data_IF_746846542271
#
_entry.id   IF_746846542271
#
_cell.length_a   1.000
_cell.length_b   1.000
_cell.length_c   1.000
_cell.angle_alpha   90.00
_cell.angle_beta   90.00
_cell.angle_gamma   90.00
#
_symmetry.space_group_name_H-M   'P 1'
#
loop_
_entity.id
_entity.type
_entity.pdbx_description
1 polymer ?
#
# COMPACT_ATOMS: atom_id res chain seq x y z
N UNK A 1 13.88 4.89 16.48
CA UNK A 1 13.78 5.17 15.38
C UNK A 1 12.53 5.02 14.66
N UNK A 2 11.95 5.66 14.52
CA UNK A 2 11.04 5.88 13.76
C UNK A 2 10.90 5.46 12.55
N UNK A 3 10.31 4.58 11.27
CA UNK A 3 10.53 4.06 10.33
C UNK A 3 9.02 4.52 9.86
N UNK A 4 8.92 3.96 8.09
CA UNK A 4 7.26 4.07 7.68
C UNK A 4 6.40 2.96 7.75
N UNK A 5 6.96 1.60 8.38
CA UNK A 5 6.41 0.21 8.21
C UNK A 5 6.00 0.65 9.29
N UNK A 6 6.22 1.33 10.52
CA UNK A 6 5.76 1.43 11.84
C UNK A 6 4.38 2.03 12.16
N UNK A 7 4.86 3.20 11.05
CA UNK A 7 4.19 4.39 11.02
C UNK A 7 2.92 4.44 10.50
N UNK A 8 3.01 4.02 9.57
CA UNK A 8 2.31 4.01 8.54
C UNK A 8 0.94 2.46 8.90
N UNK A 9 1.67 1.61 8.97
CA UNK A 9 1.43 0.49 9.46
C UNK A 9 0.54 -0.03 10.27
N UNK A 10 0.35 0.54 11.26
CA UNK A 10 -0.40 0.92 12.66
C UNK A 10 -1.29 1.61 12.55
N UNK A 11 -1.08 3.40 11.31
CA UNK A 11 -1.78 3.77 11.39
C UNK A 11 -2.92 3.14 10.66
N UNK A 12 -2.76 2.28 9.56
CA UNK A 12 -3.87 1.37 8.39
C UNK A 12 -4.32 0.36 9.66
N UNK A 13 -4.18 -0.38 10.52
CA UNK A 13 -4.34 -1.19 11.29
C UNK A 13 -5.37 -0.53 12.44
N UNK A 14 -5.07 0.31 13.11
CA UNK A 14 -6.13 1.37 13.65
C UNK A 14 -7.14 1.55 13.11
N UNK A 15 -7.13 2.35 11.70
CA UNK A 15 -8.37 2.70 10.85
C UNK A 15 -9.27 1.01 10.40
N UNK A 16 -8.79 0.09 10.63
CA UNK A 16 -9.41 -1.39 9.98
C UNK A 16 -10.08 -1.53 10.77
N UNK A 17 -9.61 -1.73 12.28
CA UNK A 17 -9.83 -2.18 13.30
C UNK A 17 -11.22 -1.47 13.86
N UNK A 18 -11.21 -0.10 13.25
CA UNK A 18 -12.04 0.77 14.05
C UNK A 18 -13.39 0.81 12.70
N UNK A 19 -13.03 -0.03 11.87
CA UNK A 19 -14.12 0.03 10.57
C UNK A 19 -14.87 -1.28 10.69
N UNK A 20 -14.29 -2.37 11.54
CA UNK A 20 -14.40 -3.68 11.61
C UNK A 20 -13.69 -4.72 10.61
N UNK A 21 -12.88 -4.10 9.90
CA UNK A 21 -12.57 -4.69 8.45
C UNK A 21 -10.71 -5.41 8.90
N UNK A 22 -10.02 -5.25 9.92
CA UNK A 22 -8.91 -5.22 10.18
C UNK A 22 -8.97 -6.95 9.50
N UNK A 23 -9.45 -7.90 9.72
CA UNK A 23 -9.30 -9.52 8.92
C UNK A 23 -9.32 -8.88 7.40
N UNK A 24 -10.51 -8.76 6.74
CA UNK A 24 -10.61 -8.21 4.91
C UNK A 24 -8.75 -7.58 4.61
N UNK A 25 -8.40 -6.43 5.63
CA UNK A 25 -7.75 -5.54 4.82
C UNK A 25 -6.45 -6.36 5.10
N UNK A 26 -6.12 -7.29 6.03
CA UNK A 26 -5.26 -8.38 6.20
C UNK A 26 -4.21 -8.98 5.20
N UNK A 27 -5.94 -9.92 4.58
CA UNK A 27 -5.84 -10.54 3.76
C UNK A 27 -5.96 -9.90 2.17
N UNK A 28 -6.05 -8.49 2.31
CA UNK A 28 -6.04 -7.83 0.96
C UNK A 28 -4.26 -7.28 0.76
N UNK A 29 -3.65 -7.04 2.12
CA UNK A 29 -2.48 -6.72 1.78
C UNK A 29 -1.57 -7.83 1.41
N UNK A 30 -2.05 -8.99 2.03
CA UNK A 30 -1.34 -10.34 2.03
C UNK A 30 -1.16 -10.58 0.45
N UNK A 31 -2.45 -10.37 -0.39
CA UNK A 31 -2.45 -10.74 -1.64
C UNK A 31 -1.47 -9.55 -2.17
N UNK A 32 -1.40 -8.34 -2.02
CA UNK A 32 -0.91 -7.29 -2.31
C UNK A 32 0.75 -7.46 -2.20
N UNK A 33 1.19 -8.38 -1.26
CA UNK A 33 2.44 -7.78 -0.82
C UNK A 33 3.48 -9.02 -1.83
N UNK A 34 2.50 -10.28 -1.75
CA UNK A 34 2.62 -11.70 -2.68
C UNK A 34 2.83 -10.99 -4.41
N UNK A 35 1.64 -9.94 -4.50
CA UNK A 35 2.02 -9.75 -6.33
C UNK A 35 3.04 -8.71 -6.50
N UNK A 36 3.82 -8.40 -5.85
CA UNK A 36 4.78 -7.03 -5.75
C UNK A 36 5.79 -7.89 -5.81
N UNK A 37 5.96 -8.69 -4.78
CA UNK A 37 7.00 -9.96 -4.65
C UNK A 37 7.26 -10.43 -6.12
N UNK A 38 5.87 -11.01 -7.09
CA UNK A 38 5.78 -11.65 -8.06
C UNK A 38 6.78 -10.40 -9.54
N UNK A 39 6.10 -9.61 -9.37
CA UNK A 39 5.87 -8.75 -10.14
C UNK A 39 6.98 -6.97 -9.93
N UNK A 40 8.29 -7.76 -9.33
CA UNK A 40 9.39 -6.51 -8.84
C UNK A 40 9.55 -5.43 -10.09
N UNK A 41 8.71 -5.33 -11.25
CA UNK A 41 8.86 -4.22 -11.98
C UNK A 41 7.74 -2.89 -11.42
N UNK A 42 7.00 -3.64 -10.79
CA UNK A 42 5.68 -2.66 -11.28
C UNK A 42 6.37 -1.80 -9.86
N UNK A 43 6.32 -2.48 -8.75
CA UNK A 43 6.87 -1.65 -7.38
C UNK A 43 8.01 -0.65 -8.03
N UNK A 44 8.71 -0.91 -8.63
CA UNK A 44 9.83 0.02 -9.58
C UNK A 44 8.97 1.07 -10.43
N UNK A 45 7.73 0.62 -11.14
CA UNK A 45 7.02 1.76 -12.20
C UNK A 45 6.53 2.49 -10.92
N UNK A 46 5.84 2.52 -10.24
CA UNK A 46 5.24 3.28 -9.01
C UNK A 46 6.74 3.96 -7.99
N UNK A 47 7.81 3.76 -8.11
CA UNK A 47 8.58 4.31 -7.36
C UNK A 47 9.38 5.19 -7.84
N UNK A 48 9.56 5.08 -9.35
CA UNK A 48 10.56 5.91 -9.91
C UNK A 48 9.68 7.50 -10.82
N UNK A 49 11.01 8.40 -10.35
CA UNK A 49 10.57 9.29 -10.46
C UNK A 49 10.45 10.25 -12.05
N UNK A 50 10.41 9.47 -12.86
CA UNK A 50 9.96 9.37 -14.55
C UNK A 50 8.61 9.94 -14.71
N UNK A 51 8.00 9.43 -13.47
CA UNK A 51 6.57 9.58 -13.50
C UNK A 51 6.22 10.46 -12.47
N UNK A 52 5.09 11.36 -12.52
CA UNK A 52 4.46 12.16 -11.52
C UNK A 52 4.26 11.85 -10.79
N UNK A 53 3.57 11.89 -9.39
CA UNK A 53 2.76 11.67 -8.58
C UNK A 53 1.53 10.99 -8.89
N UNK A 54 0.76 12.22 -9.53
CA UNK A 54 -0.55 11.76 -10.20
C UNK A 54 -0.33 10.66 -11.07
N UNK A 55 0.48 10.23 -11.99
CA UNK A 55 0.69 9.20 -13.05
C UNK A 55 0.68 7.79 -12.21
N UNK A 56 1.38 8.31 -11.00
CA UNK A 56 1.73 6.85 -10.53
C UNK A 56 0.20 6.30 -9.61
N UNK A 57 0.02 7.50 -8.90
CA UNK A 57 -1.31 7.14 -8.28
C UNK A 57 -2.89 6.85 -9.47
N UNK A 58 -2.52 7.44 -10.81
CA UNK A 58 -3.66 6.77 -11.74
C UNK A 58 -3.41 5.51 -12.13
N UNK A 59 -2.31 4.82 -12.31
CA UNK A 59 -1.54 3.36 -12.26
C UNK A 59 -1.87 2.50 -10.79
N UNK A 60 -2.63 2.71 -10.05
CA UNK A 60 -3.10 2.52 -8.92
C UNK A 60 -4.49 1.95 -9.19
N UNK A 61 -4.81 3.14 -9.06
CA UNK A 61 -6.36 2.87 -9.82
C UNK A 61 -6.95 2.86 -10.34
N UNK A 62 -6.27 2.33 -11.69
CA UNK A 62 -6.30 1.62 -12.82
C UNK A 62 -6.00 0.31 -12.15
N UNK A 63 -5.36 -0.26 -11.86
CA UNK A 63 -4.82 -1.53 -11.84
C UNK A 63 -6.10 -2.40 -10.61
N UNK A 64 -6.45 -1.76 -9.02
CA UNK A 64 -6.55 -2.02 -7.80
C UNK A 64 -7.93 -1.31 -7.62
N UNK A 65 -8.52 -0.44 -8.87
CA UNK A 65 -10.01 -0.22 -8.63
C UNK A 65 -11.51 -0.96 -8.25
N UNK A 66 -11.89 -1.24 -7.18
CA UNK A 66 -12.40 -2.40 -7.19
C UNK A 66 -12.56 -3.63 -6.96
N UNK A 67 -10.91 -3.70 -6.84
CA UNK A 67 -10.82 -4.72 -6.31
C UNK A 67 -9.72 -5.12 -5.29
N UNK A 68 -9.77 -3.83 -4.32
CA UNK A 68 -9.36 -3.92 -3.03
C UNK A 68 -10.34 -2.56 -2.45
N UNK A 69 -10.28 -3.20 -1.17
CA UNK A 69 -10.89 -1.40 -0.19
C UNK A 69 -10.58 -0.68 -0.22
N UNK A 70 -11.43 0.97 -0.65
CA UNK A 70 -10.99 2.19 -0.94
C UNK A 70 -9.79 2.59 0.14
N UNK A 71 -10.05 2.13 1.63
CA UNK A 71 -9.10 2.39 2.34
C UNK A 71 -7.45 1.96 2.35
N UNK A 72 -7.29 0.43 1.76
CA UNK A 72 -6.00 -0.24 1.15
C UNK A 72 -5.43 0.76 0.20
N UNK A 73 -6.66 0.65 -1.06
CA UNK A 73 -6.20 2.09 -2.27
C UNK A 73 -5.18 3.15 -2.16
N UNK A 74 -6.49 3.74 -1.29
CA UNK A 74 -6.02 5.09 -0.40
C UNK A 74 -4.68 5.03 0.17
N UNK A 75 -4.11 3.86 0.97
CA UNK A 75 -3.10 3.41 1.59
C UNK A 75 -1.73 3.63 0.73
N UNK A 76 -2.47 2.87 0.12
CA UNK A 76 -0.78 3.04 -1.30
C UNK A 76 -0.83 4.03 -1.93
N UNK A 77 -2.00 4.84 -2.40
CA UNK A 77 -1.46 6.10 -3.09
C UNK A 77 -1.07 6.91 -2.15
N UNK A 78 -1.06 6.80 -0.93
CA UNK A 78 -0.43 7.85 0.16
C UNK A 78 1.23 7.74 0.04
N UNK A 79 1.13 6.43 0.37
CA UNK A 79 2.94 6.08 -0.13
C UNK A 79 3.45 6.25 -1.13
N UNK A 80 2.62 6.16 -2.37
CA UNK A 80 3.09 6.50 -3.78
C UNK A 80 3.08 7.84 -3.37
N UNK A 81 2.80 8.46 -3.13
CA UNK A 81 2.62 10.19 -2.92
C UNK A 81 3.90 10.44 -1.89
N UNK A 82 4.39 9.56 -1.49
CA UNK A 82 5.26 10.22 -0.29
C UNK A 82 6.51 10.09 -0.35
N UNK A 83 6.61 8.83 -1.54
CA UNK A 83 8.10 7.80 -1.82
C UNK A 83 8.64 6.88 -1.32
N UNK A 84 7.73 6.28 -0.40
CA UNK A 84 7.96 5.47 0.50
C UNK A 84 7.12 3.91 0.03
N UNK A 85 6.54 3.84 -1.18
CA UNK A 85 5.60 2.58 -1.86
C UNK A 85 7.05 1.67 -1.23
N UNK A 86 8.40 1.33 -1.39
CA UNK A 86 9.45 0.76 -1.58
C UNK A 86 8.94 -0.10 0.05
N UNK A 87 8.36 0.71 0.83
CA UNK A 87 8.34 0.30 2.30
C UNK A 87 7.43 -0.28 2.36
N UNK A 88 6.47 -1.05 1.48
CA UNK A 88 5.15 -1.41 1.29
C UNK A 88 5.06 -2.78 2.94
N UNK A 89 6.42 -3.82 2.14
CA UNK A 89 6.62 -4.84 2.79
C UNK A 89 6.55 -4.78 4.42
N UNK A 90 7.21 -3.39 4.88
CA UNK A 90 7.30 -3.26 6.13
C UNK A 90 6.25 -2.94 6.61
N UNK A 91 5.73 -2.10 6.12
CA UNK A 91 4.20 -1.70 6.49
C UNK A 91 2.93 -2.51 6.63
N UNK A 92 3.03 -4.18 5.79
CA UNK A 92 2.58 -5.33 6.39
C UNK A 92 2.85 -5.48 7.20
N UNK A 93 4.22 -6.19 7.60
CA UNK A 93 4.62 -6.93 8.92
C UNK A 93 3.99 -6.16 9.97
N UNK A 94 4.31 -5.10 9.90
CA UNK A 94 3.75 -4.12 10.96
C UNK A 94 2.35 -4.11 11.42
N UNK A 95 1.57 -4.23 10.23
CA UNK A 95 0.22 -4.45 10.35
C UNK A 95 -0.31 -5.88 11.15
N UNK A 96 0.52 -6.58 10.89
CA UNK A 96 0.50 -8.60 11.08
C UNK A 96 1.08 -8.17 12.69
#
# INVERSE_FOLDING_TARGET
>A
MTDVGSVYGSALYSLARDEGMAASVLEELSVLEQSFGQEPGFLRLLSTPALSKDERCKILDDSFRGKVQPYVLNFMKILTEKGYLRHFADCCQTYR
#
